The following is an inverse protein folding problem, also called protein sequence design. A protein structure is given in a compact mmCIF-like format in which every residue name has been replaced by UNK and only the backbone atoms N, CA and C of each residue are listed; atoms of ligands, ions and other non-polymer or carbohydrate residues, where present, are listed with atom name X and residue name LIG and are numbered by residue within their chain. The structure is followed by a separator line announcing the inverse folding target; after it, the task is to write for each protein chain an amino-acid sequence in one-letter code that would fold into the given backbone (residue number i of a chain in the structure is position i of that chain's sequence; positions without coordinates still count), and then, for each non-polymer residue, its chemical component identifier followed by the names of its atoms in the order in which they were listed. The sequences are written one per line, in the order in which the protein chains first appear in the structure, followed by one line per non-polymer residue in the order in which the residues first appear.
data_IF_192941689263
#
_entry.id   IF_192941689263
#
_cell.length_a   1.000
_cell.length_b   1.000
_cell.length_c   1.000
_cell.angle_alpha   90.00
_cell.angle_beta   90.00
_cell.angle_gamma   90.00
#
_symmetry.space_group_name_H-M   'P 1'
#
loop_
_entity.id
_entity.type
_entity.pdbx_description
1 polymer ?
#
# COMPACT_ATOMS: atom_id res chain seq x y z
N UNK A 1 12.50 23.19 -3.86
CA UNK A 1 11.86 22.54 -2.86
C UNK A 1 12.41 22.61 -1.72
N UNK A 2 11.91 22.11 -0.23
CA UNK A 2 13.01 22.37 0.76
C UNK A 2 12.97 21.03 0.90
N UNK A 3 13.96 20.66 1.38
CA UNK A 3 14.58 19.24 1.88
C UNK A 3 14.42 19.04 3.24
N UNK A 4 13.75 17.66 3.97
CA UNK A 4 14.19 17.42 5.29
C UNK A 4 15.30 16.96 5.42
N UNK A 5 15.95 17.98 6.87
CA UNK A 5 16.62 17.53 7.32
C UNK A 5 16.65 16.89 8.37
N UNK A 6 16.99 15.33 8.23
CA UNK A 6 17.21 14.00 9.20
C UNK A 6 18.21 14.60 10.14
N UNK A 7 19.30 15.08 9.67
CA UNK A 7 20.88 14.76 10.84
C UNK A 7 20.37 15.80 12.04
N UNK A 8 20.30 16.94 11.51
CA UNK A 8 20.06 18.22 12.57
C UNK A 8 18.56 19.17 12.61
N UNK A 9 17.72 18.52 11.92
CA UNK A 9 16.38 19.00 12.34
C UNK A 9 16.02 18.16 13.85
N UNK A 10 14.61 19.17 13.96
CA UNK A 10 13.90 18.73 15.12
C UNK A 10 12.75 17.33 14.43
N UNK A 11 12.93 16.08 15.44
CA UNK A 11 12.66 14.82 14.55
C UNK A 11 10.74 15.11 15.13
N UNK A 12 10.42 15.73 15.94
CA UNK A 12 8.49 16.23 15.63
C UNK A 12 8.56 17.01 14.32
N UNK A 13 8.63 17.98 13.85
CA UNK A 13 9.03 18.69 12.77
C UNK A 13 9.20 17.68 11.12
N UNK A 14 10.14 17.06 11.15
CA UNK A 14 10.35 16.25 10.44
C UNK A 14 9.96 15.20 9.86
N UNK A 15 9.11 14.43 11.06
CA UNK A 15 8.02 13.22 10.99
C UNK A 15 6.76 14.01 10.02
N UNK A 16 6.28 15.46 11.17
CA UNK A 16 5.18 15.81 10.10
C UNK A 16 5.21 16.31 8.92
N UNK A 17 6.42 16.93 8.38
CA UNK A 17 6.48 17.36 7.08
C UNK A 17 6.95 15.77 6.18
N UNK A 18 7.64 15.06 6.72
CA UNK A 18 7.28 14.25 6.00
C UNK A 18 5.77 13.39 5.74
N UNK A 19 4.95 12.98 7.15
CA UNK A 19 3.70 12.48 6.62
C UNK A 19 2.78 13.21 6.23
N UNK A 20 2.23 14.48 6.35
CA UNK A 20 1.49 15.24 5.36
C UNK A 20 1.80 15.08 4.24
N UNK A 21 2.65 15.13 3.63
CA UNK A 21 2.89 15.28 2.27
C UNK A 21 2.35 13.68 1.77
N UNK A 22 2.85 12.70 2.35
CA UNK A 22 2.05 11.15 2.26
C UNK A 22 1.00 11.11 2.41
N UNK A 23 0.32 11.89 2.90
CA UNK A 23 -1.24 11.98 3.85
C UNK A 23 -2.50 12.57 2.87
N UNK A 24 -1.62 13.71 2.03
CA UNK A 24 -2.05 14.31 0.92
C UNK A 24 -2.08 13.34 -0.11
N UNK A 25 -1.01 12.41 -0.69
CA UNK A 25 -0.74 12.14 -1.48
C UNK A 25 -2.14 10.56 -1.63
N UNK A 26 -1.86 9.68 -0.42
CA UNK A 26 -2.74 8.98 -0.52
C UNK A 26 -4.03 8.98 -0.56
N UNK A 27 -4.59 10.52 0.24
CA UNK A 27 -5.82 10.60 0.03
C UNK A 27 -6.00 11.03 -1.41
N UNK A 28 -5.30 11.75 -2.29
CA UNK A 28 -5.81 11.65 -3.78
C UNK A 28 -5.75 10.81 -4.21
N UNK A 29 -4.80 9.84 -4.39
CA UNK A 29 -4.40 8.18 -4.79
C UNK A 29 -6.42 7.83 -4.35
N UNK A 30 -6.85 7.10 -3.44
CA UNK A 30 -7.96 7.15 -2.73
C UNK A 30 -8.94 7.82 -3.98
N UNK A 31 -9.10 9.10 -3.57
CA UNK A 31 -10.11 9.96 -4.49
C UNK A 31 -10.04 9.88 -5.74
N UNK A 32 -9.35 9.70 -6.70
CA UNK A 32 -9.42 9.33 -8.07
C UNK A 32 -9.35 7.82 -8.50
N UNK A 33 -9.34 6.73 -7.56
CA UNK A 33 -9.85 5.15 -7.61
C UNK A 33 -11.37 5.32 -7.42
N UNK A 34 -12.22 6.00 -6.76
CA UNK A 34 -13.03 6.35 -6.94
C UNK A 34 -13.91 6.85 -7.67
N UNK A 35 -13.00 8.19 -7.99
CA UNK A 35 -13.76 8.93 -9.19
C UNK A 35 -14.16 8.20 -10.70
N UNK A 36 -12.83 7.16 -11.06
CA UNK A 36 -12.50 6.26 -11.79
C UNK A 36 -13.55 5.35 -11.95
N UNK A 37 -14.22 4.83 -10.80
CA UNK A 37 -14.91 3.67 -11.15
C UNK A 37 -16.11 4.53 -11.38
N UNK A 38 -16.21 5.33 -10.54
CA UNK A 38 -17.74 6.26 -11.13
C UNK A 38 -18.30 6.74 -12.41
N UNK A 39 -16.95 6.87 -12.51
CA UNK A 39 -16.94 7.22 -14.65
C UNK A 39 -16.78 6.06 -15.12
N UNK A 40 -16.32 5.15 -15.09
CA UNK A 40 -16.47 3.76 -15.52
C UNK A 40 -18.10 3.30 -15.18
N UNK A 41 -18.77 3.40 -14.39
CA UNK A 41 -19.54 2.85 -14.05
C UNK A 41 -21.09 3.71 -14.82
N UNK A 42 -20.73 4.93 -15.07
CA UNK A 42 -21.75 5.79 -15.98
C UNK A 42 -21.22 5.62 -17.65
N UNK A 43 -20.90 5.01 -18.26
CA UNK A 43 -20.74 4.29 -19.58
C UNK A 43 -22.20 4.13 -19.44
N UNK A 44 -22.44 4.68 -20.75
CA UNK A 44 -23.97 4.34 -21.23
C UNK A 44 -23.93 3.15 -21.73
N UNK A 45 -25.04 2.02 -21.33
CA UNK A 45 -25.46 0.98 -22.42
C UNK A 45 -24.92 -0.25 -21.66
N UNK A 46 -23.50 0.08 -21.21
CA UNK A 46 -22.50 -1.09 -20.28
C UNK A 46 -21.62 -0.75 -19.16
N UNK A 47 -22.27 0.06 -18.40
CA UNK A 47 -21.19 0.85 -17.25
C UNK A 47 -21.03 -0.09 -16.09
N UNK A 48 -22.35 -0.89 -16.01
CA UNK A 48 -22.04 -2.20 -14.60
C UNK A 48 -21.31 -3.38 -15.63
N UNK A 49 -21.37 -3.80 -16.93
CA UNK A 49 -20.22 -5.25 -17.45
C UNK A 49 -18.91 -4.24 -16.82
N UNK A 50 -18.93 -2.76 -17.18
CA UNK A 50 -17.89 -2.37 -17.73
C UNK A 50 -16.93 -2.26 -15.82
N UNK A 51 -17.67 -1.77 -15.39
CA UNK A 51 -17.09 -1.96 -13.81
C UNK A 51 -17.25 -3.35 -13.38
N UNK A 52 -17.56 -4.43 -13.64
CA UNK A 52 -17.26 -5.88 -13.44
C UNK A 52 -15.91 -6.40 -14.41
N UNK A 53 -16.03 -6.10 -15.27
CA UNK A 53 -14.53 -5.83 -16.05
C UNK A 53 -13.57 -5.76 -15.52
N UNK A 54 -13.39 -4.20 -15.25
CA UNK A 54 -12.45 -4.04 -14.15
C UNK A 54 -12.02 -4.50 -12.94
N UNK A 55 -13.13 -4.85 -12.15
CA UNK A 55 -13.32 -6.12 -11.50
C UNK A 55 -12.22 -6.72 -11.08
N UNK A 56 -12.40 -7.64 -12.77
CA UNK A 56 -11.87 -8.70 -13.13
C UNK A 56 -10.18 -8.54 -13.22
N UNK A 57 -9.61 -7.28 -13.67
CA UNK A 57 -8.39 -6.66 -13.94
C UNK A 57 -8.04 -6.36 -12.81
N UNK A 58 -8.74 -6.14 -11.11
CA UNK A 58 -7.72 -6.01 -10.31
C UNK A 58 -6.80 -6.61 -9.26
N UNK A 59 -7.00 -8.09 -9.73
CA UNK A 59 -5.84 -9.05 -8.93
C UNK A 59 -4.76 -8.96 -9.87
N UNK A 60 -4.61 -8.22 -11.21
CA UNK A 60 -3.40 -8.61 -12.00
C UNK A 60 -2.46 -7.00 -11.18
N UNK A 61 -3.42 -5.86 -11.32
CA UNK A 61 -3.38 -4.21 -10.99
C UNK A 61 -2.51 -4.57 -9.77
N UNK A 62 -3.36 -5.41 -8.96
CA UNK A 62 -2.47 -5.61 -7.69
C UNK A 62 -1.10 -6.10 -7.11
N UNK A 63 -1.10 -7.35 -8.23
CA UNK A 63 0.32 -8.19 -8.22
C UNK A 63 1.59 -6.64 -9.00
N UNK A 64 1.10 -6.03 -9.94
CA UNK A 64 2.16 -5.04 -10.50
C UNK A 64 2.19 -4.17 -9.39
N UNK A 65 1.30 -3.69 -8.60
CA UNK A 65 1.78 -2.84 -7.27
C UNK A 65 2.55 -3.46 -6.26
N UNK A 66 2.28 -4.84 -5.68
CA UNK A 66 2.71 -5.34 -5.08
C UNK A 66 4.74 -5.54 -5.15
N UNK A 67 4.80 -5.69 -6.78
CA UNK A 67 6.23 -5.82 -7.08
C UNK A 67 6.90 -4.86 -6.67
N UNK A 68 5.89 -3.48 -7.43
CA UNK A 68 6.54 -2.39 -7.28
C UNK A 68 7.09 -1.94 -5.73
N UNK A 69 6.37 -2.41 -4.83
CA UNK A 69 6.28 -2.09 -3.29
C UNK A 69 7.62 -3.00 -2.59
N UNK A 70 7.87 -3.99 -3.86
CA UNK A 70 8.74 -5.00 -3.61
C UNK A 70 10.37 -4.52 -3.59
N UNK A 71 10.32 -3.64 -4.44
CA UNK A 71 11.43 -3.17 -4.31
C UNK A 71 11.93 -1.46 -4.34
N UNK A 72 11.06 -0.58 -3.86
CA UNK A 72 10.73 0.72 -3.31
C UNK A 72 10.71 0.47 -1.96
N UNK A 73 9.68 0.03 -1.36
CA UNK A 73 10.03 -0.74 -0.15
C UNK A 73 10.67 -1.30 0.85
N UNK A 74 11.27 -2.56 -0.17
CA UNK A 74 12.74 -2.94 0.08
C UNK A 74 13.55 -2.50 0.11
N UNK A 75 13.89 -1.54 -0.65
CA UNK A 75 15.15 -0.84 -0.83
C UNK A 75 15.52 0.39 -0.42
N UNK A 76 14.59 1.66 0.13
CA UNK A 76 14.79 2.75 0.25
C UNK A 76 15.06 2.72 1.50
N UNK A 77 14.53 1.82 2.91
CA UNK A 77 15.45 1.99 3.51
C UNK A 77 17.12 1.57 4.10
N UNK A 78 17.56 0.56 3.26
CA UNK A 78 18.57 -0.09 3.59
C UNK A 78 19.20 1.14 2.75
N UNK A 79 18.71 2.00 1.53
CA UNK A 79 19.69 3.29 1.34
C UNK A 79 19.57 4.26 2.19
N UNK A 80 18.41 4.74 3.05
CA UNK A 80 18.76 5.36 3.70
C UNK A 80 19.47 4.94 5.05
N UNK A 81 20.30 3.74 5.43
CA UNK A 81 20.74 3.24 6.38
C UNK A 81 22.17 3.61 5.90
N UNK A 82 22.62 3.45 4.48
CA UNK A 82 23.84 3.63 4.09
C UNK A 82 24.13 5.02 3.89
N UNK A 83 23.16 5.89 3.72
CA UNK A 83 23.60 7.37 3.42
C UNK A 83 23.17 7.95 4.53
N UNK A 84 22.66 6.97 5.89
CA UNK A 84 23.49 7.38 7.36
C UNK A 84 24.67 7.13 8.09
N UNK A 85 25.19 5.96 7.33
CA UNK A 85 26.57 5.87 7.32
C UNK A 85 27.47 6.69 6.49
N UNK A 86 26.83 8.21 6.03
CA UNK A 86 27.94 8.72 5.15
C UNK A 86 28.49 8.03 3.80
N UNK A 87 28.27 6.74 3.48
CA UNK A 87 28.34 5.53 2.69
C UNK A 87 27.77 5.99 1.25
N UNK A 88 27.69 7.32 0.94
CA UNK A 88 27.27 7.88 -0.21
C UNK A 88 27.39 6.80 -1.71
N UNK A 89 28.52 6.44 -1.81
CA UNK A 89 28.63 5.35 -2.92
C UNK A 89 27.73 4.31 -3.16
N UNK A 90 27.64 3.67 -2.08
CA UNK A 90 26.63 2.35 -1.51
C UNK A 90 25.12 2.58 -1.71
N UNK A 91 25.00 3.91 -1.14
CA UNK A 91 23.48 4.50 -1.27
C UNK A 91 23.22 4.70 -2.73
N UNK A 92 23.91 5.20 -3.56
CA UNK A 92 23.76 5.55 -5.02
C UNK A 92 23.91 4.04 -5.75
N UNK A 93 24.55 2.75 -5.01
CA UNK A 93 24.71 1.61 -5.76
C UNK A 93 22.98 1.06 -5.55
N UNK A 94 22.27 1.09 -4.33
CA UNK A 94 21.38 0.19 -3.81
C UNK A 94 20.07 1.25 -4.52
N UNK A 95 19.96 2.39 -4.45
CA UNK A 95 18.83 3.23 -5.37
C UNK A 95 18.91 2.53 -6.86
N UNK A 96 20.11 2.44 -7.53
CA UNK A 96 20.29 2.23 -8.89
C UNK A 96 19.82 0.70 -9.05
N UNK A 97 20.40 -0.28 -8.30
CA UNK A 97 19.71 -1.41 -7.60
C UNK A 97 18.54 -2.06 -7.94
N UNK A 98 18.16 -0.90 -6.88
CA UNK A 98 16.44 -1.36 -6.65
C UNK A 98 15.87 -0.70 -8.50
N UNK A 99 16.06 0.00 -8.95
CA UNK A 99 15.36 1.23 -10.00
C UNK A 99 16.01 -0.19 -11.06
N UNK A 100 16.92 -1.08 -11.64
CA UNK A 100 17.60 -1.80 -12.49
C UNK A 100 16.34 -2.85 -12.38
N UNK A 101 16.44 -3.30 -11.10
CA UNK A 101 15.78 -5.12 -10.68
C UNK A 101 13.74 -4.30 -11.15
N UNK A 102 13.48 -3.33 -10.38
CA UNK A 102 12.30 -2.83 -11.08
C UNK A 102 12.04 -2.81 -12.33
N UNK A 103 12.86 -2.44 -13.06
CA UNK A 103 12.48 -1.81 -14.80
C UNK A 103 12.39 -3.31 -15.55
N UNK A 104 13.74 -4.25 -14.79
CA UNK A 104 13.56 -5.36 -15.37
C UNK A 104 12.62 -6.73 -15.13
N UNK A 105 11.59 -6.39 -14.00
CA UNK A 105 10.63 -6.88 -13.67
C UNK A 105 9.40 -6.77 -14.46
N UNK A 106 9.23 -5.00 -14.33
CA UNK A 106 8.36 -4.25 -15.43
C UNK A 106 8.65 -4.85 -16.98
N UNK A 107 9.34 -5.34 -17.09
CA UNK A 107 9.34 -6.06 -18.89
C UNK A 107 8.80 -7.30 -18.29
N UNK A 108 9.12 -8.09 -17.71
CA UNK A 108 9.14 -9.25 -17.61
C UNK A 108 7.34 -9.78 -17.24
N UNK A 109 6.90 -9.09 -16.35
CA UNK A 109 5.32 -8.82 -15.61
C UNK A 109 4.50 -8.00 -16.81
N UNK A 110 5.32 -7.00 -17.75
CA UNK A 110 4.18 -7.08 -19.07
C UNK A 110 4.32 -7.77 -20.20
N UNK A 111 5.50 -8.51 -20.32
CA UNK A 111 5.70 -9.29 -21.56
C UNK A 111 4.64 -10.69 -20.98
N UNK A 112 4.80 -10.91 -19.56
CA UNK A 112 3.95 -12.25 -19.34
C UNK A 112 2.32 -11.65 -19.07
N UNK A 113 2.20 -10.51 -18.70
CA UNK A 113 0.85 -10.43 -18.57
C UNK A 113 0.35 -10.00 -20.33
N UNK A 114 0.91 -9.34 -21.05
CA UNK A 114 0.51 -9.46 -22.36
C UNK A 114 0.15 -11.14 -22.99
N UNK A 115 1.01 -11.89 -22.94
CA UNK A 115 0.99 -13.39 -23.45
C UNK A 115 -0.62 -13.89 -23.01
N UNK A 116 -0.75 -14.09 -21.64
CA UNK A 116 -1.34 -14.57 -20.79
C UNK A 116 -2.66 -13.82 -20.27
N UNK A 117 -2.83 -12.50 -20.77
CA UNK A 117 -3.92 -11.88 -20.09
C UNK A 117 -5.19 -12.51 -20.45
N UNK A 118 -5.45 -13.54 -21.53
CA UNK A 118 -6.52 -13.54 -21.84
C UNK A 118 -6.82 -15.26 -21.06
N UNK A 119 -6.24 -16.49 -20.64
CA UNK A 119 -6.31 -17.47 -20.10
C UNK A 119 -6.30 -16.55 -18.51
N UNK A 120 -5.87 -15.62 -18.29
CA UNK A 120 -5.98 -15.01 -16.47
C UNK A 120 -7.23 -14.69 -16.19
N UNK A 121 -7.71 -14.17 -17.71
CA UNK A 121 -8.67 -13.05 -17.41
C UNK A 121 -10.03 -14.42 -16.64
N UNK A 122 -10.00 -15.13 -18.01
CA UNK A 122 -10.82 -16.49 -17.82
C UNK A 122 -10.74 -17.57 -16.57
N UNK A 123 -9.40 -17.20 -15.89
CA UNK A 123 -9.23 -17.68 -14.74
C UNK A 123 -9.51 -17.50 -13.24
N UNK A 124 -10.02 -15.87 -13.71
CA UNK A 124 -10.56 -15.22 -12.65
C UNK A 124 -12.01 -14.67 -12.76
N UNK A 125 -12.47 -16.00 -13.47
CA UNK A 125 -14.23 -16.18 -13.84
C UNK A 125 -14.74 -15.06 -14.95
N UNK A 126 -14.13 -14.29 -15.58
CA UNK A 126 -14.64 -13.65 -16.72
C UNK A 126 -16.15 -14.97 -17.62
N UNK A 127 -16.81 -13.76 -18.04
CA UNK A 127 -17.60 -14.69 -19.12
C UNK A 127 -17.37 -13.59 -20.33
N UNK A 128 -17.58 -14.69 -21.77
CA UNK A 128 -17.54 -14.01 -22.77
C UNK A 128 -17.89 -12.39 -22.91
N UNK A 129 -18.88 -12.23 -21.99
CA UNK A 129 -19.44 -10.90 -22.46
C UNK A 129 -18.40 -9.85 -21.35
N UNK A 130 -17.75 -10.39 -20.90
CA UNK A 130 -17.25 -9.39 -19.51
C UNK A 130 -15.77 -9.71 -19.62
N UNK A 131 -15.15 -10.73 -21.01
CA UNK A 131 -13.97 -10.74 -21.67
C UNK A 131 -14.13 -9.55 -22.52
N UNK A 132 -14.92 -9.33 -23.40
CA UNK A 132 -15.03 -8.17 -23.78
C UNK A 132 -14.59 -7.20 -23.64
N UNK A 133 -14.63 -6.90 -22.51
CA UNK A 133 -14.38 -5.69 -21.92
C UNK A 133 -13.20 -5.84 -20.98
N UNK A 134 -12.74 -6.49 -20.46
CA UNK A 134 -12.06 -6.77 -19.19
C UNK A 134 -10.56 -6.82 -20.28
N UNK A 135 -10.53 -7.23 -21.09
CA UNK A 135 -9.27 -7.90 -22.36
C UNK A 135 -8.52 -6.81 -22.82
N UNK A 136 -9.33 -6.25 -23.27
CA UNK A 136 -8.93 -4.54 -23.96
C UNK A 136 -8.60 -3.39 -22.75
N UNK A 137 -9.06 -3.57 -21.85
CA UNK A 137 -9.07 -2.61 -20.45
C UNK A 137 -7.33 -3.10 -20.44
N UNK A 138 -6.96 -4.49 -19.97
CA UNK A 138 -6.22 -5.12 -19.45
C UNK A 138 -4.64 -5.11 -20.23
N UNK A 139 -5.16 -5.49 -21.54
CA UNK A 139 -3.81 -5.10 -22.82
C UNK A 139 -3.18 -3.37 -22.64
N UNK A 140 -4.04 -2.51 -22.77
CA UNK A 140 -3.85 -0.90 -22.50
C UNK A 140 -3.31 -1.00 -20.99
N UNK A 141 -3.84 -1.09 -20.23
CA UNK A 141 -3.49 -1.29 -18.87
C UNK A 141 -1.92 -1.64 -18.60
N UNK A 142 -1.66 -2.85 -19.39
CA UNK A 142 -0.49 -3.47 -18.93
C UNK A 142 0.78 -3.07 -20.06
N UNK A 143 0.06 -2.31 -20.92
CA UNK A 143 1.50 -1.04 -22.07
C UNK A 143 2.12 0.21 -20.62
N UNK A 144 1.08 0.30 -19.85
CA UNK A 144 1.73 1.40 -18.75
C UNK A 144 2.30 0.44 -17.44
N UNK A 145 2.69 -0.59 -17.32
CA UNK A 145 3.23 -1.35 -16.52
C UNK A 145 4.98 -0.92 -15.71
N UNK A 146 5.43 -0.34 -16.61
CA UNK A 146 6.56 0.21 -16.33
C UNK A 146 6.63 1.48 -15.78
N UNK A 147 5.88 2.50 -16.40
CA UNK A 147 5.54 3.81 -16.22
C UNK A 147 4.56 3.80 -14.34
N UNK A 148 3.99 2.64 -14.62
CA UNK A 148 3.08 2.45 -12.99
C UNK A 148 4.02 2.03 -12.26
N UNK A 149 5.09 0.96 -12.24
CA UNK A 149 5.98 0.77 -11.11
C UNK A 149 6.91 1.38 -11.41
N UNK A 150 7.45 2.29 -11.98
CA UNK A 150 8.25 3.86 -11.73
C UNK A 150 7.88 4.49 -10.63
N UNK A 151 6.28 5.02 -11.00
CA UNK A 151 5.90 6.33 -10.11
C UNK A 151 5.96 5.76 -9.04
N UNK A 152 5.32 4.43 -8.37
CA UNK A 152 4.87 3.88 -7.41
C UNK A 152 6.38 3.27 -6.38
N UNK A 153 7.70 2.60 -7.08
CA UNK A 153 8.62 2.27 -6.59
C UNK A 153 9.80 2.92 -6.29
N UNK A 154 9.61 3.93 -7.08
CA UNK A 154 10.60 5.36 -6.81
C UNK A 154 10.52 6.50 -5.98
N UNK A 155 9.35 6.45 -5.72
CA UNK A 155 8.72 7.28 -4.58
C UNK A 155 9.24 7.15 -3.47
N UNK A 156 9.33 6.19 -2.82
CA UNK A 156 10.11 5.43 -1.41
C UNK A 156 11.37 6.66 -1.38
N UNK A 157 12.31 6.53 -2.63
CA UNK A 157 13.50 6.79 -2.68
C UNK A 157 13.50 8.21 -2.60
N UNK A 158 12.43 8.93 -3.44
CA UNK A 158 12.31 10.48 -3.02
C UNK A 158 12.16 10.78 -1.19
N UNK A 159 11.16 10.12 -1.09
CA UNK A 159 10.99 10.47 0.59
C UNK A 159 12.08 10.07 1.44
N UNK A 160 12.88 9.45 0.50
CA UNK A 160 14.16 8.80 1.49
C UNK A 160 15.48 10.16 1.36
N UNK A 161 15.58 10.66 0.58
CA UNK A 161 16.32 12.16 0.21
C UNK A 161 15.55 12.81 0.65
N UNK A 162 14.63 13.06 1.65
CA UNK A 162 13.84 14.28 2.46
C UNK A 162 13.08 14.92 1.43
N UNK A 163 12.38 14.38 0.54
CA UNK A 163 11.72 15.05 -0.66
C UNK A 163 10.37 14.43 -0.43
N UNK A 164 9.95 14.59 0.67
CA UNK A 164 8.14 13.98 0.56
C UNK A 164 7.21 14.96 -0.08
N UNK A 165 7.44 16.27 -0.39
CA UNK A 165 6.59 17.32 -0.99
C UNK A 165 6.18 16.83 -2.05
N UNK A 166 7.56 16.61 -2.91
CA UNK A 166 7.97 16.45 -4.23
C UNK A 166 7.38 14.58 -4.44
N UNK A 167 7.58 13.79 -3.81
CA UNK A 167 6.42 12.45 -3.72
C UNK A 167 5.35 12.66 -4.42
N UNK A 168 5.06 13.87 -3.08
CA UNK A 168 3.41 14.10 -3.30
C UNK A 168 2.89 14.79 -4.37
N UNK A 169 3.94 15.58 -5.04
CA UNK A 169 3.67 16.45 -5.94
C UNK A 169 3.39 15.21 -6.98
N UNK A 170 4.51 13.94 -7.43
CA UNK A 170 4.16 13.29 -8.69
C UNK A 170 2.88 12.30 -8.50
N UNK A 171 2.47 12.20 -7.26
CA UNK A 171 1.18 11.21 -7.48
C UNK A 171 -0.15 12.10 -7.29
N UNK A 172 0.19 13.55 -6.78
CA UNK A 172 -1.21 14.44 -7.57
C UNK A 172 -1.16 14.60 -9.13
N UNK A 173 -0.03 14.64 -9.54
CA UNK A 173 0.10 15.20 -11.19
C UNK A 173 -0.39 13.88 -11.64
N UNK A 174 -0.28 12.36 -11.06
CA UNK A 174 -1.09 11.32 -11.81
C UNK A 174 -2.34 11.35 -11.84
N UNK A 175 -2.99 11.71 -10.45
CA UNK A 175 -4.40 11.80 -9.74
C UNK A 175 -5.42 12.99 -10.84
N UNK A 176 -4.71 14.01 -10.63
CA UNK A 176 -5.74 15.58 -11.47
C UNK A 176 -5.10 14.95 -12.97
N UNK A 177 -4.14 14.41 -13.62
CA UNK A 177 -3.99 14.11 -15.02
C UNK A 177 -5.35 12.95 -15.06
N UNK A 178 -5.60 11.91 -14.89
CA UNK A 178 -6.42 10.88 -14.81
C UNK A 178 -8.26 11.31 -14.48
N UNK A 179 -8.00 12.29 -13.67
CA UNK A 179 -9.27 12.96 -13.38
C UNK A 179 -9.63 13.63 -14.41
N UNK A 180 -8.98 14.40 -15.27
CA UNK A 180 -8.92 15.36 -16.40
C UNK A 180 -9.31 14.75 -17.58
N UNK A 181 -8.66 13.24 -17.78
CA UNK A 181 -8.70 12.33 -18.93
C UNK A 181 -9.72 11.51 -19.04
N UNK A 182 -10.20 10.86 -17.85
CA UNK A 182 -10.95 10.36 -18.11
C UNK A 182 -12.34 10.10 -18.56
N UNK A 183 -13.09 11.77 -18.42
CA UNK A 183 -14.50 12.20 -19.03
C UNK A 183 -13.81 12.36 -20.54
N UNK A 184 -12.59 12.92 -20.81
CA UNK A 184 -12.22 13.14 -21.73
C UNK A 184 -12.43 12.33 -23.01
N UNK A 185 -11.29 10.78 -22.72
CA UNK A 185 -11.55 9.97 -23.34
C UNK A 185 -12.56 8.62 -23.53
N UNK A 186 -13.37 8.76 -22.04
CA UNK A 186 -14.54 8.05 -21.91
C UNK A 186 -15.83 8.11 -22.33
N UNK A 187 -15.99 10.03 -22.52
CA UNK A 187 -17.57 10.48 -22.92
C UNK A 187 -17.08 11.14 -24.23
N UNK A 188 -16.39 12.02 -24.36
CA UNK A 188 -16.04 13.06 -25.49
C UNK A 188 -15.60 12.14 -26.41
N UNK A 189 -14.65 11.54 -26.52
CA UNK A 189 -14.31 10.41 -27.90
C UNK A 189 -14.73 9.19 -27.71
N UNK A 190 -15.91 8.63 -26.79
CA UNK A 190 -16.29 7.81 -26.86
C UNK A 190 -15.66 6.34 -26.80
N UNK A 191 -14.59 6.37 -26.35
CA UNK A 191 -13.40 5.34 -26.65
C UNK A 191 -14.19 4.24 -25.22
N UNK A 192 -15.10 4.78 -24.11
CA UNK A 192 -16.03 4.06 -23.13
C UNK A 192 -14.25 3.70 -22.27
N UNK A 193 -14.44 1.88 -21.81
CA UNK A 193 -13.53 1.59 -20.69
C UNK A 193 -12.39 1.31 -21.49
N UNK A 194 -12.01 1.35 -22.73
CA UNK A 194 -10.76 1.63 -23.36
C UNK A 194 -9.56 3.06 -23.23
N UNK A 195 -10.60 4.23 -22.86
CA UNK A 195 -10.89 5.40 -22.39
C UNK A 195 -9.92 5.63 -20.99
N UNK A 196 -11.12 4.62 -20.26
CA UNK A 196 -10.06 4.47 -18.86
C UNK A 196 -9.06 4.51 -18.72
N UNK A 197 -8.48 3.32 -19.47
CA UNK A 197 -7.34 2.36 -19.40
C UNK A 197 -6.94 3.25 -20.42
N UNK A 198 -6.77 4.22 -21.46
CA UNK A 198 -5.79 5.09 -21.84
C UNK A 198 -5.50 6.54 -20.75
N UNK A 199 -6.19 6.86 -20.39
CA UNK A 199 -5.95 7.70 -19.37
C UNK A 199 -5.40 7.33 -18.51
N UNK A 200 -5.72 6.16 -17.66
CA UNK A 200 -4.48 5.50 -16.50
C UNK A 200 -2.97 5.64 -17.43
N UNK A 201 -3.16 4.94 -18.31
CA UNK A 201 -1.60 4.35 -18.55
C UNK A 201 -0.86 5.69 -18.98
N UNK A 202 -1.67 7.26 -19.39
CA UNK A 202 -1.02 8.51 -19.90
C UNK A 202 -1.04 8.92 -18.01
N UNK A 203 -1.49 9.11 -16.98
CA UNK A 203 -1.48 9.50 -15.90
C UNK A 203 -0.60 9.19 -15.33
N UNK A 204 -0.33 7.78 -15.40
CA UNK A 204 1.01 7.05 -14.72
C UNK A 204 2.66 7.62 -15.21
N UNK A 205 2.42 7.58 -16.93
CA UNK A 205 3.10 8.06 -17.53
C UNK A 205 3.85 9.02 -17.19
N UNK A 206 2.56 9.90 -16.99
CA UNK A 206 3.51 11.76 -16.58
C UNK A 206 3.96 11.96 -15.21
N UNK A 207 3.42 10.77 -14.16
CA UNK A 207 3.76 10.70 -12.84
C UNK A 207 5.12 10.36 -12.81
N UNK A 208 5.68 8.93 -13.69
CA UNK A 208 6.75 8.61 -13.66
C UNK A 208 7.84 8.92 -14.46
N UNK A 209 7.05 10.15 -15.51
CA UNK A 209 8.05 10.79 -16.19
C UNK A 209 8.58 11.87 -15.04
N UNK A 210 7.58 12.74 -14.17
CA UNK A 210 8.23 13.19 -13.08
C UNK A 210 8.88 12.92 -12.54
N UNK A 211 8.62 11.28 -11.72
CA UNK A 211 9.69 10.93 -10.75
C UNK A 211 11.05 11.11 -11.33
N UNK A 212 11.38 10.07 -12.80
CA UNK A 212 12.80 9.90 -13.03
C UNK A 212 13.29 11.34 -13.49
N UNK A 213 13.01 12.22 -14.23
CA UNK A 213 13.11 13.58 -14.47
C UNK A 213 13.71 14.27 -12.84
N UNK A 214 13.21 14.17 -11.68
CA UNK A 214 13.47 14.64 -10.69
C UNK A 214 14.57 13.67 -9.98
N UNK A 215 14.63 12.33 -9.87
CA UNK A 215 15.55 11.14 -9.31
C UNK A 215 16.52 11.57 -10.49
N UNK A 216 16.31 11.84 -11.48
CA UNK A 216 17.94 11.98 -12.73
C UNK A 216 18.59 13.47 -12.58
N UNK A 217 17.94 14.35 -12.68
CA UNK A 217 18.36 15.71 -12.31
C UNK A 217 18.02 16.63 -11.47
N UNK A 218 17.38 16.38 -10.27
CA UNK A 218 17.32 17.33 -9.07
C UNK A 218 17.90 16.75 -8.23
N UNK A 219 17.38 15.45 -7.83
CA UNK A 219 17.72 14.66 -6.61
C UNK A 219 19.65 14.80 -6.74
N UNK A 220 20.16 14.41 -4.62
CA UNK A 220 21.01 14.30 -4.36
C UNK A 220 21.87 13.22 -5.05
N UNK A 221 20.99 11.95 -5.17
CA UNK A 221 21.20 11.24 -5.63
C UNK A 221 20.44 10.64 -6.65
N UNK A 222 21.09 10.37 -8.45
CA UNK A 222 20.83 10.38 -9.34
C UNK A 222 20.78 8.85 -9.61
N UNK A 223 19.72 8.56 -10.31
CA UNK A 223 19.35 7.44 -11.03
C UNK A 223 19.87 7.02 -12.17
N UNK A 224 20.37 6.09 -12.45
CA UNK A 224 21.37 5.37 -13.45
C UNK A 224 20.75 4.05 -13.26
N UNK A 225 20.38 3.30 -14.40
CA UNK A 225 21.03 2.14 -14.84
C UNK A 225 22.22 1.41 -14.81
N UNK A 226 22.54 0.02 -13.61
CA UNK A 226 23.67 -0.01 -13.70
C UNK A 226 24.54 -0.34 -14.74
N UNK A 227 25.88 -0.20 -14.61
CA UNK A 227 26.76 -0.75 -15.56
C UNK A 227 26.84 -2.50 -15.68
N UNK A 228 27.53 -2.82 -16.82
CA UNK A 228 27.88 -4.62 -16.35
C UNK A 228 28.53 -4.61 -15.16
N UNK A 229 29.97 -4.24 -15.05
CA UNK A 229 30.30 -4.32 -13.84
C UNK A 229 29.59 -4.71 -12.42
N UNK A 230 28.95 -3.54 -12.14
CA UNK A 230 28.09 -2.96 -10.82
C UNK A 230 27.38 -4.26 -11.10
N UNK A 231 26.45 -4.34 -12.10
CA UNK A 231 25.44 -6.23 -12.39
C UNK A 231 25.95 -7.02 -11.99
N UNK A 232 27.44 -7.12 -11.91
CA UNK A 232 27.41 -8.63 -11.59
C UNK A 232 28.18 -8.82 -10.16
N UNK A 233 28.26 -7.28 -9.64
CA UNK A 233 28.67 -7.38 -8.23
C UNK A 233 27.68 -7.12 -7.24
N UNK A 234 26.23 -6.73 -7.84
CA UNK A 234 25.15 -5.91 -7.13
C UNK A 234 24.08 -7.11 -6.21
N UNK A 235 24.53 -8.35 -6.55
CA UNK A 235 23.69 -9.63 -6.03
C UNK A 235 23.36 -9.67 -4.89
N UNK A 236 24.19 -9.55 -4.00
CA UNK A 236 23.93 -9.12 -2.66
C UNK A 236 22.96 -8.21 -2.33
N UNK A 237 23.41 -7.11 -2.69
CA UNK A 237 22.60 -6.07 -2.56
C UNK A 237 21.09 -6.46 -3.14
N UNK A 238 20.77 -7.15 -4.18
CA UNK A 238 19.56 -7.43 -5.13
C UNK A 238 18.97 -8.25 -3.69
N UNK A 239 19.43 -9.53 -3.22
CA UNK A 239 19.54 -10.29 -2.48
C UNK A 239 18.29 -8.93 -1.36
N UNK A 240 19.36 -8.46 -0.69
CA UNK A 240 18.69 -7.71 0.80
C UNK A 240 17.57 -6.54 0.14
N UNK A 241 17.27 -6.02 -0.77
CA UNK A 241 16.49 -5.10 -1.54
C UNK A 241 15.16 -6.33 -1.65
N UNK A 242 15.36 -7.28 -1.95
CA UNK A 242 14.31 -8.49 -2.38
C UNK A 242 13.59 -8.88 -1.05
N UNK A 243 14.37 -9.48 -0.11
CA UNK A 243 14.42 -10.06 0.74
C UNK A 243 13.48 -8.72 2.16
N UNK A 244 14.03 -7.71 1.75
CA UNK A 244 13.09 -6.62 3.06
C UNK A 244 11.95 -6.61 2.27
N UNK A 245 12.21 -6.58 0.98
CA UNK A 245 10.32 -5.98 0.65
C UNK A 245 9.81 -6.94 0.61
N UNK A 246 10.05 -8.11 0.64
CA UNK A 246 9.27 -9.46 0.96
C UNK A 246 8.20 -9.28 1.80
N UNK A 247 8.37 -8.41 2.73
CA UNK A 247 7.49 -8.31 3.95
C UNK A 247 6.52 -7.48 3.36
N UNK A 248 7.08 -6.67 2.50
CA UNK A 248 5.25 -5.38 2.20
C UNK A 248 4.88 -6.78 1.27
N UNK A 249 5.16 -6.77 0.72
CA UNK A 249 4.91 -7.75 -1.02
C UNK A 249 3.88 -8.97 -0.21
N UNK A 250 4.59 -9.32 0.88
CA UNK A 250 3.03 -10.53 1.84
C UNK A 250 2.14 -10.30 2.13
N UNK A 251 2.50 -8.95 2.66
CA UNK A 251 1.15 -8.55 3.31
C UNK A 251 0.26 -7.93 2.06
N UNK A 252 0.45 -6.96 1.13
CA UNK A 252 -0.42 -7.16 -0.05
C UNK A 252 -1.16 -8.11 -0.67
N UNK A 253 -0.60 -8.99 -0.51
CA UNK A 253 -1.10 -10.39 -1.01
C UNK A 253 -2.15 -11.22 0.28
N UNK A 254 -1.73 -10.86 0.89
CA UNK A 254 -2.31 -11.66 2.53
C UNK A 254 -3.55 -10.95 2.47
N UNK A 255 -3.72 -9.36 2.27
CA UNK A 255 -4.76 -8.63 2.25
C UNK A 255 -6.04 -9.16 1.52
N UNK A 256 -5.25 -9.21 0.38
CA UNK A 256 -6.34 -10.27 -1.31
C UNK A 256 -6.57 -11.45 -0.48
N UNK A 257 -6.11 -12.60 -0.09
CA UNK A 257 -6.32 -13.58 0.23
C UNK A 257 -7.46 -13.66 1.29
N UNK A 258 -7.41 -12.79 2.38
CA UNK A 258 -8.42 -12.82 3.79
C UNK A 258 -9.17 -12.05 3.12
N UNK A 259 -9.59 -11.04 2.11
CA UNK A 259 -11.12 -10.69 1.53
C UNK A 259 -11.24 -11.27 1.10
N UNK A 260 -10.64 -12.65 -0.26
CA UNK A 260 -11.28 -13.55 -0.70
C UNK A 260 -12.04 -14.54 0.42
N UNK A 261 -11.44 -15.06 1.34
CA UNK A 261 -11.57 -16.45 2.63
C UNK A 261 -13.09 -15.60 3.22
N UNK A 262 -12.59 -14.10 3.44
CA UNK A 262 -13.97 -13.82 4.18
C UNK A 262 -15.35 -13.71 3.28
N UNK A 263 -15.22 -13.49 2.40
CA UNK A 263 -16.23 -13.25 1.45
C UNK A 263 -16.98 -14.73 1.09
N UNK A 264 -16.11 -15.65 1.18
CA UNK A 264 -16.42 -17.35 0.85
C UNK A 264 -17.46 -17.66 2.22
N UNK A 265 -16.96 -17.03 3.65
CA UNK A 265 -17.55 -17.58 4.69
C UNK A 265 -18.63 -16.79 4.40
N UNK A 266 -18.75 -15.23 4.12
CA UNK A 266 -19.51 -14.74 4.38
C UNK A 266 -20.79 -15.10 3.23
N UNK A 267 -20.95 -15.53 2.40
CA UNK A 267 -21.38 -15.84 1.15
C UNK A 267 -21.85 -16.92 1.68
N UNK A 268 -21.57 -17.69 2.23
CA UNK A 268 -22.67 -18.94 2.84
C UNK A 268 -22.78 -18.72 4.25
N UNK A 269 -22.38 -18.34 5.38
CA UNK A 269 -23.08 -17.84 6.55
C UNK A 269 -24.04 -16.62 6.83
N UNK A 270 -24.40 -15.61 5.85
CA UNK A 270 -25.01 -14.36 5.91
C UNK A 270 -25.59 -13.97 4.19
N UNK A 271 -25.24 -14.50 3.69
CA UNK A 271 -25.16 -13.94 1.90
C UNK A 271 -24.73 -12.75 1.94
N UNK A 272 -25.33 -12.12 0.50
CA UNK A 272 -25.06 -11.09 -0.20
C UNK A 272 -24.69 -9.98 0.41
N UNK A 273 -25.94 -9.93 1.30
CA UNK A 273 -25.82 -8.89 2.08
C UNK A 273 -24.82 -8.36 3.22
N UNK A 274 -24.12 -9.64 3.89
CA UNK A 274 -22.81 -9.18 4.17
C UNK A 274 -21.67 -9.34 3.62
N UNK A 275 -21.73 -9.85 2.53
CA UNK A 275 -20.34 -9.63 1.47
C UNK A 275 -20.57 -7.70 0.80
N UNK A 276 -21.99 -6.98 1.31
CA UNK A 276 -22.03 -5.96 0.90
C UNK A 276 -21.68 -5.18 2.33
N UNK A 277 -22.05 -5.57 3.37
CA UNK A 277 -21.28 -5.30 4.87
C UNK A 277 -19.69 -4.68 4.72
N UNK A 278 -19.55 -5.83 4.85
CA UNK A 278 -18.05 -6.35 4.47
C UNK A 278 -17.70 -5.42 3.86
N UNK A 279 -17.67 -5.10 2.52
CA UNK A 279 -17.79 -4.12 1.65
C UNK A 279 -17.39 -3.14 2.29
N UNK A 280 -18.28 -2.24 2.65
CA UNK A 280 -18.57 -0.74 3.70
C UNK A 280 -17.82 -1.22 4.56
N UNK A 281 -17.27 -2.20 5.35
CA UNK A 281 -16.41 -2.24 6.77
C UNK A 281 -14.75 -1.98 6.10
N UNK A 282 -14.47 -2.95 5.09
CA UNK A 282 -13.31 -2.91 4.10
C UNK A 282 -13.07 -1.70 3.88
N UNK A 283 -14.05 -0.54 3.28
CA UNK A 283 -13.78 1.03 2.89
C UNK A 283 -13.77 1.98 4.01
N UNK A 284 -14.27 1.52 4.71
CA UNK A 284 -14.14 2.55 6.45
C UNK A 284 -12.82 2.35 6.67
N UNK A 285 -11.94 0.90 6.84
CA UNK A 285 -11.22 0.16 7.19
C UNK A 285 -9.77 1.21 5.88
N UNK A 286 -9.76 0.98 4.77
CA UNK A 286 -8.81 2.04 3.94
C UNK A 286 -8.99 3.40 4.50
N UNK A 287 -9.43 4.29 4.95
CA UNK A 287 -9.78 5.62 5.08
C UNK A 287 -9.44 5.69 6.06
N UNK A 288 -9.66 4.90 7.41
CA UNK A 288 -9.10 5.25 8.55
C UNK A 288 -7.56 4.66 9.17
N UNK A 289 -6.90 4.03 7.84
CA UNK A 289 -6.15 3.57 8.27
C UNK A 289 -4.65 4.39 7.12
N UNK A 290 -5.47 4.98 6.09
CA UNK A 290 -4.72 5.63 5.66
C UNK A 290 -3.25 6.47 6.31
N UNK A 291 -4.09 7.74 7.48
CA UNK A 291 -3.09 8.21 8.06
C UNK A 291 -1.97 7.69 8.81
N UNK A 292 -2.50 6.35 9.44
CA UNK A 292 -1.53 5.83 10.13
C UNK A 292 -0.21 5.11 9.13
N UNK A 293 -0.63 4.75 8.46
CA UNK A 293 0.38 4.32 7.10
C UNK A 293 0.99 5.37 7.06
N UNK A 294 0.60 6.74 6.35
CA UNK A 294 1.22 8.20 6.31
C UNK A 294 2.51 8.53 7.30
N UNK A 295 1.80 8.35 8.52
CA UNK A 295 2.38 8.77 9.75
C UNK A 295 4.35 7.83 9.58
N UNK A 296 3.90 6.67 9.64
CA UNK A 296 4.35 5.04 9.95
C UNK A 296 5.47 5.48 8.57
N UNK A 297 4.82 5.35 7.52
CA UNK A 297 5.88 5.30 6.62
C UNK A 297 6.78 6.30 6.16
N UNK A 298 6.05 7.12 6.79
CA UNK A 298 6.51 8.80 6.62
C UNK A 298 7.69 9.03 7.66
N UNK A 299 7.67 8.52 8.60
CA UNK A 299 9.18 8.62 9.87
C UNK A 299 9.91 7.14 9.38
N UNK A 300 9.82 6.30 8.29
CA UNK A 300 10.65 5.44 8.07
C UNK A 300 11.89 5.56 7.77
N UNK A 301 12.10 6.55 6.65
CA UNK A 301 13.42 6.90 6.20
C UNK A 301 14.01 8.05 7.48
N UNK A 302 13.58 8.40 8.60
CA UNK A 302 14.20 9.05 9.44
C UNK A 302 14.75 8.37 10.91
N UNK A 303 13.84 6.98 11.12
CA UNK A 303 14.27 6.35 11.73
C UNK A 303 15.86 5.27 11.05
N UNK A 304 15.73 5.31 10.02
CA UNK A 304 16.82 4.59 9.39
C UNK A 304 17.69 5.15 8.86
N UNK A 305 18.17 6.54 8.83
CA UNK A 305 19.26 7.51 8.62
C UNK A 305 19.64 7.51 9.71
N UNK A 306 18.86 7.69 11.01
CA UNK A 306 19.50 7.88 12.36
C UNK A 306 19.75 6.71 12.62
N UNK A 307 19.21 5.70 12.38
CA UNK A 307 20.13 4.29 12.64
C UNK A 307 21.35 4.29 11.66
N UNK A 308 21.66 4.55 10.64
CA UNK A 308 22.80 4.27 9.83
C UNK A 308 23.97 5.15 10.59
N UNK A 309 23.70 6.12 10.30
CA UNK A 309 24.52 7.40 11.44
C UNK A 309 24.99 7.35 13.37
N UNK A 310 24.39 5.97 13.50
CA UNK A 310 24.58 5.68 14.86
C UNK A 310 24.27 6.44 15.63
N UNK A 311 22.97 7.07 15.96
CA UNK A 311 22.40 8.15 16.81
C UNK A 311 20.96 7.40 17.59
N UNK A 312 21.29 6.30 18.10
CA UNK A 312 20.42 5.78 19.44
C UNK A 312 19.04 6.55 19.79
N UNK A 313 19.32 7.82 19.79
CA UNK A 313 18.52 8.91 20.67
C UNK A 313 17.62 8.77 19.90
N UNK A 314 18.30 9.61 18.93
CA UNK A 314 17.46 9.81 17.51
C UNK A 314 16.63 8.91 17.25
N UNK A 315 16.70 7.79 16.93
CA UNK A 315 15.95 6.23 16.46
C UNK A 315 14.61 6.62 17.42
N UNK A 316 15.47 5.91 18.81
CA UNK A 316 14.44 6.00 19.57
C UNK A 316 13.08 7.09 19.90
N UNK A 317 13.78 8.49 20.03
CA UNK A 317 12.88 9.50 19.89
C UNK A 317 11.81 9.35 18.36
N UNK A 318 12.56 8.91 17.26
CA UNK A 318 11.37 8.83 16.45
C UNK A 318 10.82 8.12 15.99
N UNK A 319 10.66 6.62 16.69
CA UNK A 319 10.19 5.92 17.11
C UNK A 319 9.10 6.01 18.09
N UNK A 320 9.00 6.85 18.97
CA UNK A 320 8.05 7.17 20.07
C UNK A 320 7.46 8.43 19.68
N UNK A 321 8.01 9.63 18.36
CA UNK A 321 7.17 10.22 18.03
C UNK A 321 6.24 9.63 17.24
N UNK A 322 6.48 8.74 16.64
CA UNK A 322 5.93 8.05 15.21
C UNK A 322 4.52 7.92 16.13
N UNK A 323 4.87 6.65 17.25
CA UNK A 323 3.93 5.81 17.93
C UNK A 323 3.28 6.71 18.51
N UNK A 324 3.65 7.83 19.14
CA UNK A 324 2.34 9.32 19.88
C UNK A 324 1.63 10.03 18.36
N UNK A 325 1.78 9.66 17.89
CA UNK A 325 1.03 10.85 16.75
C UNK A 325 0.20 9.48 16.19
N UNK A 326 0.77 8.34 15.96
CA UNK A 326 -0.29 7.59 15.29
C UNK A 326 -1.53 6.97 16.28
N UNK A 327 -0.83 6.96 17.85
CA UNK A 327 -1.73 6.48 19.33
C UNK A 327 -2.73 7.94 18.77
N UNK A 328 -2.37 9.24 19.27
CA UNK A 328 -3.66 10.12 18.96
C UNK A 328 -4.11 10.01 17.90
N UNK A 329 -4.06 9.60 16.66
CA UNK A 329 -4.46 9.80 15.61
C UNK A 329 -5.83 8.33 15.44
N UNK A 330 -5.39 7.34 16.03
CA UNK A 330 -6.32 6.23 16.01
C UNK A 330 -7.14 6.61 17.51
N UNK A 331 -6.46 6.82 18.44
CA UNK A 331 -7.93 7.10 19.71
C UNK A 331 -8.90 8.27 18.93
N UNK A 332 -8.54 9.13 18.31
CA UNK A 332 -9.62 10.16 17.62
C UNK A 332 -10.55 9.33 16.91
N UNK A 333 -10.34 8.66 15.69
CA UNK A 333 -10.85 8.22 14.80
C UNK A 333 -11.59 6.86 15.22
N UNK A 334 -10.44 5.61 16.05
CA UNK A 334 -11.60 4.73 16.92
C UNK A 334 -12.75 5.20 17.58
N UNK A 335 -13.00 6.78 18.35
CA UNK A 335 -13.80 7.14 19.17
C UNK A 335 -14.72 7.64 18.07
N UNK A 336 -14.24 7.90 16.83
CA UNK A 336 -15.70 8.35 16.06
C UNK A 336 -16.02 6.96 15.66
N UNK A 337 -15.41 5.75 14.89
CA UNK A 337 -16.03 4.48 14.80
C UNK A 337 -17.30 4.32 15.79
N UNK A 338 -16.93 4.30 17.05
CA UNK A 338 -17.70 3.59 18.02
C UNK A 338 -19.02 4.53 18.46
N UNK A 339 -18.68 5.90 18.63
CA UNK A 339 -19.61 6.76 18.83
C UNK A 339 -20.57 7.46 17.42
N UNK A 340 -19.67 7.17 16.19
CA UNK A 340 -20.70 8.10 15.10
C UNK A 340 -20.44 6.72 13.68
N UNK A 341 -21.02 5.28 14.00
CA UNK A 341 -20.81 4.66 12.98
C UNK A 341 -21.20 4.73 12.09
N UNK A 342 -22.98 5.23 12.03
CA UNK A 342 -23.95 5.63 11.05
C UNK A 342 -23.26 6.77 10.14
N UNK A 343 -22.75 7.38 10.58
CA UNK A 343 -21.98 8.71 9.69
C UNK A 343 -20.83 8.35 8.98
N UNK A 344 -20.20 7.37 9.84
CA UNK A 344 -19.03 6.98 8.37
C UNK A 344 -19.59 5.59 7.09
N UNK A 345 -20.37 5.02 7.90
CA UNK A 345 -21.27 4.04 6.74
C UNK A 345 -21.97 4.64 5.84
N UNK A 346 -22.71 6.01 6.20
CA UNK A 346 -23.47 6.42 5.53
C UNK A 346 -22.71 7.07 4.27
N UNK A 347 -21.27 7.71 4.42
CA UNK A 347 -20.43 7.78 3.48
C UNK A 347 -20.42 7.29 2.52
N UNK A 348 -20.86 5.80 2.37
CA UNK A 348 -20.84 4.88 1.15
C UNK A 348 -22.04 4.54 0.91
N UNK A 349 -23.04 3.81 1.56
CA UNK A 349 -24.41 3.30 1.68
C UNK A 349 -25.74 4.60 1.79
N UNK A 350 -26.65 4.78 1.79
CA UNK A 350 -28.20 5.32 2.01
C UNK A 350 -28.98 4.38 2.61
N UNK A 351 -28.61 3.14 1.99
CA UNK A 351 -29.61 1.86 2.57
C UNK A 351 -30.08 1.72 4.34
N UNK A 352 -31.09 2.11 4.89
CA UNK A 352 -31.41 1.96 5.95
C UNK A 352 -31.24 0.29 6.45
N UNK A 353 -31.56 -0.62 6.04
CA UNK A 353 -31.91 -2.09 5.99
C UNK A 353 -30.39 -2.34 5.94
N UNK A 354 -29.48 -2.30 5.33
CA UNK A 354 -27.92 -2.36 5.20
C UNK A 354 -26.92 -1.52 6.52
N UNK A 355 -27.69 -0.43 6.70
CA UNK A 355 -26.99 0.29 8.05
C UNK A 355 -27.51 -0.47 9.02
N UNK A 356 -28.58 -1.19 9.39
CA UNK A 356 -28.80 -2.07 10.55
C UNK A 356 -27.59 -3.16 10.82
N UNK A 357 -27.39 -3.77 9.55
CA UNK A 357 -26.39 -5.20 9.80
C UNK A 357 -24.79 -4.26 9.89
N UNK A 358 -24.79 -3.13 9.15
CA UNK A 358 -23.19 -2.76 9.32
C UNK A 358 -22.98 -2.58 10.40
N UNK A 359 -23.72 -1.59 11.39
CA UNK A 359 -23.40 -0.89 12.78
C UNK A 359 -23.22 -1.81 13.80
N UNK A 360 -23.33 -2.74 14.39
CA UNK A 360 -22.76 -4.06 15.08
C UNK A 360 -21.78 -4.27 14.39
N UNK A 361 -21.51 -4.90 13.28
CA UNK A 361 -20.82 -5.72 12.79
C UNK A 361 -19.67 -5.03 12.55
N UNK A 362 -19.45 -3.56 12.48
CA UNK A 362 -18.06 -2.43 12.24
C UNK A 362 -17.96 -2.43 13.37
N UNK A 363 -18.77 -2.33 14.38
CA UNK A 363 -18.31 -2.18 15.65
C UNK A 363 -17.40 -3.39 16.53
N UNK A 364 -18.03 -4.72 15.94
CA UNK A 364 -17.23 -5.79 16.71
C UNK A 364 -15.71 -5.63 15.74
N UNK A 365 -15.52 -5.31 14.54
CA UNK A 365 -14.33 -5.67 13.41
C UNK A 365 -13.55 -4.66 14.01
N UNK A 366 -13.99 -3.35 14.33
CA UNK A 366 -13.23 -2.26 15.09
C UNK A 366 -12.41 -2.54 16.64
N UNK A 367 -13.63 -3.40 17.26
CA UNK A 367 -13.38 -3.40 18.44
C UNK A 367 -12.08 -3.44 18.78
N UNK A 368 -10.88 -3.97 18.60
CA UNK A 368 -9.62 -4.04 19.01
C UNK A 368 -8.92 -3.20 17.93
N UNK A 369 -9.05 -2.44 17.88
CA UNK A 369 -8.55 -1.55 16.47
C UNK A 369 -7.30 -0.54 17.38
N UNK A 370 -7.15 -0.31 17.96
CA UNK A 370 -5.62 0.15 18.86
C UNK A 370 -4.49 -0.61 18.64
N UNK A 371 -4.82 -1.91 18.68
CA UNK A 371 -3.63 -3.16 18.57
C UNK A 371 -3.59 -2.95 16.95
N UNK A 372 -3.72 -2.65 16.27
CA UNK A 372 -3.57 -2.24 15.31
C UNK A 372 -2.20 -1.31 14.74
N UNK A 373 -2.49 -0.52 15.60
CA UNK A 373 -1.22 -0.01 15.76
C UNK A 373 -0.10 -0.41 16.08
N UNK A 374 0.13 -1.18 17.27
CA UNK A 374 0.94 -1.60 17.40
C UNK A 374 2.00 -2.55 16.44
N UNK A 375 1.08 -3.48 15.32
CA UNK A 375 1.74 -3.88 14.29
C UNK A 375 2.51 -2.74 13.05
N UNK A 376 1.47 -1.77 12.93
CA UNK A 376 2.03 -1.01 12.71
C UNK A 376 3.39 -0.39 12.44
N UNK A 377 3.50 0.25 13.78
CA UNK A 377 4.58 1.02 14.56
C UNK A 377 6.01 -0.52 14.36
N UNK A 378 5.62 -1.26 14.95
CA UNK A 378 6.71 -2.82 15.38
C UNK A 378 6.92 -3.07 14.03
N UNK A 379 6.30 -3.25 12.90
CA UNK A 379 6.70 -3.44 11.28
C UNK A 379 7.43 -2.18 10.83
N UNK A 380 6.81 -1.29 10.82
CA UNK A 380 7.83 0.23 10.38
C UNK A 380 9.40 0.02 11.16
N UNK A 381 9.32 -0.24 12.20
CA UNK A 381 10.55 -0.15 12.87
C UNK A 381 12.06 -1.01 12.21
N UNK A 382 11.17 -2.53 12.09
CA UNK A 382 11.37 -3.60 11.88
C UNK A 382 12.03 -3.73 10.55
N UNK A 383 11.12 -2.98 9.39
CA UNK A 383 11.74 -2.42 8.29
C UNK A 383 12.84 -1.14 8.02
N UNK A 384 12.85 -0.29 8.86
CA UNK A 384 13.43 0.44 8.73
C UNK A 384 15.15 0.38 9.58
N UNK A 385 14.90 -0.69 10.46
CA UNK A 385 16.34 -1.07 10.84
C UNK A 385 16.42 -2.35 9.55
N UNK A 386 16.04 -2.46 9.10
CA UNK A 386 16.76 -3.88 7.80
C UNK A 386 16.27 -5.14 8.55
N UNK A 387 15.10 -5.26 9.63
CA UNK A 387 15.38 -6.54 10.54
C UNK A 387 14.31 -7.48 9.89
N UNK A 388 14.59 -8.21 8.41
CA UNK A 388 14.30 -8.57 7.51
C UNK A 388 12.99 -9.75 8.31
N UNK A 389 13.70 -11.03 8.91
CA UNK A 389 13.19 -11.76 9.64
C UNK A 389 12.15 -11.67 10.39
N UNK A 390 12.20 -10.53 11.39
CA UNK A 390 10.79 -10.31 11.97
C UNK A 390 9.72 -9.62 10.92
N UNK A 391 10.17 -8.54 10.22
CA UNK A 391 9.13 -8.34 9.26
C UNK A 391 8.46 -8.91 8.22
N UNK A 392 9.35 -9.87 7.86
CA UNK A 392 8.52 -11.61 7.09
C UNK A 392 7.64 -11.96 7.53
N UNK A 393 8.13 -12.19 9.30
CA UNK A 393 7.55 -13.26 10.14
C UNK A 393 6.15 -12.74 10.72
N UNK A 394 5.80 -10.96 10.59
CA UNK A 394 4.69 -10.79 11.10
C UNK A 394 3.71 -10.31 10.47
N UNK A 395 4.18 -10.32 9.37
CA UNK A 395 3.44 -10.04 7.58
C UNK A 395 2.61 -11.48 7.89
N UNK A 396 3.43 -12.57 7.81
CA UNK A 396 3.32 -13.58 7.71
C UNK A 396 1.96 -14.22 9.37
N UNK A 397 2.47 -14.40 10.29
CA UNK A 397 2.22 -14.65 11.27
C UNK A 397 0.34 -13.94 11.74
N UNK A 398 0.28 -12.53 11.51
CA UNK A 398 -1.24 -12.17 11.63
C UNK A 398 -2.01 -12.28 10.48
N UNK A 399 -2.03 -12.01 9.36
CA UNK A 399 -2.63 -12.48 8.24
C UNK A 399 -3.35 -13.83 7.56
N UNK A 400 -2.05 -14.64 7.89
CA UNK A 400 -1.99 -16.53 7.41
C UNK A 400 -2.23 -17.05 8.26
N UNK A 401 -1.70 -17.17 9.39
CA UNK A 401 -1.11 -17.81 10.70
C UNK A 401 -2.68 -17.71 11.92
N UNK A 402 -3.24 -16.16 11.68
CA UNK A 402 -4.22 -16.30 13.06
C UNK A 402 -5.55 -15.81 11.49
N UNK A 403 -5.78 -14.62 10.90
CA UNK A 403 -6.93 -14.26 10.19
C UNK A 403 -7.25 -15.50 9.51
N UNK A 404 -6.84 -15.92 8.89
CA UNK A 404 -7.27 -16.84 7.80
C UNK A 404 -7.84 -18.04 8.55
N UNK A 405 -7.11 -19.04 9.57
CA UNK A 405 -7.94 -19.66 10.33
C UNK A 405 -9.04 -19.33 11.23
N UNK A 406 -8.69 -17.98 11.59
CA UNK A 406 -9.80 -17.73 12.73
C UNK A 406 -11.54 -17.38 12.00
N UNK A 407 -11.18 -16.65 10.50
CA UNK A 407 -12.46 -16.19 9.45
C UNK A 407 -12.74 -17.69 9.28
N UNK A 408 -12.39 -19.20 9.16
CA UNK A 408 -13.23 -20.23 8.85
C UNK A 408 -13.78 -21.01 10.41
N UNK A 409 -12.78 -20.49 11.61
CA UNK A 409 -13.35 -21.57 12.87
C UNK A 409 -14.46 -20.85 13.70
N UNK A 410 -14.06 -19.42 13.43
CA UNK A 410 -14.82 -18.70 14.49
C UNK A 410 -16.79 -18.82 14.12
N UNK A 411 -16.66 -18.68 12.44
CA UNK A 411 -18.38 -18.95 12.37
C UNK A 411 -19.03 -19.73 12.70
N UNK A 412 -18.16 -21.08 12.97
CA UNK A 412 -18.44 -22.45 12.84
C UNK A 412 -18.56 -22.73 14.52
N UNK A 413 -17.44 -22.88 14.99
CA UNK A 413 -16.98 -23.50 16.83
C UNK A 413 -17.79 -22.53 17.69
N UNK A 414 -18.05 -20.99 17.17
CA UNK A 414 -18.88 -20.29 18.56
C UNK A 414 -20.41 -20.24 17.54
N UNK A 415 -20.77 -21.06 16.63
CA UNK A 415 -22.16 -20.74 16.51
C UNK A 415 -22.84 -19.42 15.96
N UNK A 416 -21.61 -18.34 15.77
CA UNK A 416 -22.11 -16.73 15.68
C UNK A 416 -22.32 -16.57 14.13
N UNK A 417 -22.24 -17.29 13.33
CA UNK A 417 -22.24 -17.24 11.75
C UNK A 417 -21.21 -16.03 11.28
N UNK A 418 -21.45 -14.97 10.83
CA UNK A 418 -21.17 -13.67 10.06
C UNK A 418 -20.37 -13.27 11.20
N UNK A 419 -21.01 -12.85 12.40
CA UNK A 419 -20.45 -11.98 13.14
C UNK A 419 -19.09 -13.11 13.38
N UNK A 420 -18.77 -14.61 13.22
CA UNK A 420 -17.11 -15.03 13.63
C UNK A 420 -16.03 -14.22 12.08
N UNK A 421 -16.42 -13.96 11.63
CA UNK A 421 -15.77 -13.05 10.10
C UNK A 421 -15.15 -12.10 10.49
N UNK A 422 -16.15 -11.35 11.33
CA UNK A 422 -15.69 -9.71 11.74
C UNK A 422 -15.43 -10.19 13.26
N UNK A 423 -15.04 -10.84 14.03
CA UNK A 423 -14.23 -11.12 15.18
C UNK A 423 -13.13 -11.41 14.95
N UNK A 424 -12.73 -12.15 13.63
CA UNK A 424 -11.21 -12.27 13.44
C UNK A 424 -10.48 -11.52 13.41
N UNK A 425 -10.61 -10.48 12.78
CA UNK A 425 -9.87 -9.15 12.82
C UNK A 425 -9.32 -8.53 14.47
N UNK A 426 -10.47 -7.98 14.85
CA UNK A 426 -9.97 -7.72 16.18
C UNK A 426 -9.13 -8.74 17.32
N UNK A 427 -9.38 -10.48 16.95
CA UNK A 427 -8.27 -11.16 17.90
C UNK A 427 -7.51 -11.39 16.92
N UNK A 428 -6.99 -11.05 15.91
CA UNK A 428 -5.93 -11.21 15.29
C UNK A 428 -5.35 -9.54 15.60
N UNK A 429 -5.80 -8.72 15.77
CA UNK A 429 -4.72 -7.08 16.13
C UNK A 429 -4.72 -7.48 17.45
N UNK A 430 -5.17 -7.91 18.50
CA UNK A 430 -4.80 -8.01 19.93
C UNK A 430 -3.46 -9.07 19.82
N UNK A 431 -3.39 -10.18 19.50
CA UNK A 431 -2.19 -10.98 19.38
C UNK A 431 -1.21 -10.96 18.72
N UNK A 432 -1.72 -10.63 17.20
CA UNK A 432 -0.48 -10.46 16.20
C UNK A 432 0.23 -8.97 16.61
N UNK A 433 -0.84 -7.77 17.07
CA UNK A 433 -0.25 -6.37 17.13
C UNK A 433 0.74 -6.33 18.28
N UNK A 434 0.23 -7.33 19.20
CA UNK A 434 0.90 -6.96 20.90
C UNK A 434 2.17 -7.85 20.70
N UNK A 435 1.81 -9.02 19.91
CA UNK A 435 3.29 -9.63 19.94
C UNK A 435 4.39 -9.08 19.22
N UNK A 436 3.81 -8.77 17.85
CA UNK A 436 4.64 -7.84 17.14
C UNK A 436 5.54 -6.63 17.82
N UNK A 437 4.70 -5.82 18.91
CA UNK A 437 5.37 -4.58 19.30
C UNK A 437 6.10 -5.32 20.54
N UNK A 438 6.01 -5.83 21.16
CA UNK A 438 6.82 -6.25 22.25
C UNK A 438 7.84 -7.20 21.77
N UNK A 439 8.04 -7.69 20.76
CA UNK A 439 9.59 -8.66 20.13
C UNK A 439 9.94 -7.79 19.41
N UNK A 440 9.28 -6.11 18.66
CA UNK A 440 10.13 -5.05 18.69
C UNK A 440 11.03 -4.59 19.78
N UNK A 441 9.83 -4.34 20.59
CA UNK A 441 10.74 -3.62 22.11
C UNK A 441 11.93 -4.74 22.79
N UNK A 442 11.63 -5.85 22.50
CA UNK A 442 13.11 -6.64 23.35
C UNK A 442 14.11 -7.07 22.41
N UNK A 443 13.86 -6.68 20.78
CA UNK A 443 14.79 -6.70 20.27
C UNK A 443 16.05 -5.66 20.01
N UNK A 444 14.48 -4.62 19.56
CA UNK A 444 15.10 -3.23 19.54
C UNK A 444 15.84 -2.20 20.09
N UNK A 445 15.22 -2.08 21.64
CA UNK A 445 15.74 -1.55 22.56
C UNK A 445 16.44 -2.14 22.96
N UNK A 446 17.48 -3.13 23.64
CA UNK A 446 18.33 -3.77 23.68
C UNK A 446 19.72 -3.42 22.66
N UNK A 447 19.31 -3.50 21.45
CA UNK A 447 20.46 -3.10 20.55
C UNK A 447 20.71 -1.86 20.04
N UNK A 448 19.71 -0.82 20.19
CA UNK A 448 19.69 0.93 20.26
C UNK A 448 20.91 1.50 21.60
N UNK A 449 20.58 0.19 23.20
CA UNK A 449 21.73 0.39 23.61
C UNK A 449 23.31 -0.14 23.95
N UNK A 450 23.11 -0.40 23.22
CA UNK A 450 24.87 -1.39 22.42
C UNK A 450 25.48 -0.49 21.25
N UNK A 451 24.62 0.34 20.93
CA UNK A 451 25.22 1.56 19.95
C UNK A 451 25.68 2.95 20.34
#
# INVERSE_FOLDING_TARGET
MKRIDFENGNIVSNILKAALPMLVAQIMSLLYNIVDRVYIARIPDVGTTALGAVGLCFPIIVIITAFSNLFGTGGAPIFSIERGKGNHAKAGLLMNTSFTLLALCAVILMIAGLLFARPILVLFGASDAGLAYAYPYLMIYLLGTFPSMAATGMNPFINAQGYATTGMISVIIGAITNLLLDPLFIFVFGLGIKGAAIATVISQTLSAAFVLYFLHYKAEYRIRFLSKTELASCSEDAKNIVSLGTAGFIMQLTNSLVTICANNVLSVTGGDVYISVMTIISSVRQMVETPIYAITEGSSPIISYNYGARRPQKVRQAGITMAVLALIYTLLIWSVILAAPRFLIGIFSSDQALMTDTVPAMKLYFAAFIFMLLQYVGQTIFKALNKKKYAIFFSILRKVIIVVPLTYILPYALNIGPNGVFMAEPVSNVIGGSLCFIVMLSTVLPELKRM
#
